data_IF_759641366952
#
_entry.id   IF_759641366952
#
_cell.length_a   1.000
_cell.length_b   1.000
_cell.length_c   1.000
_cell.angle_alpha   90.00
_cell.angle_beta   90.00
_cell.angle_gamma   90.00
#
_symmetry.space_group_name_H-M   'P 1'
#
loop_
_entity.id
_entity.type
_entity.pdbx_description
1 polymer ?
#
# COMPACT_ATOMS: atom_id res chain seq x y z
N UNK A 1 -0.85 38.47 1.15
CA UNK A 1 -0.95 36.73 1.70
C UNK A 1 -1.00 36.25 3.21
N UNK A 2 -1.84 36.20 3.52
CA UNK A 2 -2.53 35.95 5.48
C UNK A 2 -1.68 35.00 5.95
N UNK A 3 -0.47 35.86 6.71
CA UNK A 3 0.04 35.08 7.64
C UNK A 3 -0.20 33.91 8.34
N UNK A 4 -1.60 34.06 9.08
CA UNK A 4 -2.40 33.05 9.61
C UNK A 4 -2.87 31.78 8.84
N UNK A 5 -3.15 31.67 7.39
CA UNK A 5 -3.26 30.67 6.44
C UNK A 5 -2.76 29.31 6.59
N UNK A 6 -3.27 28.49 6.84
CA UNK A 6 -2.16 27.13 6.80
C UNK A 6 -1.86 27.04 5.33
N UNK A 7 -0.80 26.45 5.20
CA UNK A 7 -0.80 25.91 3.44
C UNK A 7 -1.76 24.54 3.07
N UNK A 8 -2.42 24.97 1.99
CA UNK A 8 -2.92 24.59 1.24
C UNK A 8 -2.97 23.20 0.71
N UNK A 9 -2.42 22.24 1.29
CA UNK A 9 -1.78 21.29 0.24
C UNK A 9 -3.16 20.17 -0.03
N UNK A 10 -3.21 19.68 -1.32
CA UNK A 10 -4.04 18.92 -1.57
C UNK A 10 -3.79 18.00 -1.03
N UNK A 11 -5.10 17.18 -0.94
CA UNK A 11 -5.55 15.82 0.24
C UNK A 11 -5.42 14.79 -1.10
N UNK A 12 -4.50 13.33 -0.77
CA UNK A 12 -3.68 12.66 -1.46
C UNK A 12 -4.10 11.90 -0.55
N UNK A 13 -5.47 10.75 -1.51
CA UNK A 13 -5.88 10.09 -0.82
C UNK A 13 -4.78 8.81 -0.75
N UNK A 14 -4.60 7.84 0.48
CA UNK A 14 -3.63 7.04 1.04
C UNK A 14 -3.80 6.00 -0.42
N UNK A 15 -2.27 5.21 -0.55
CA UNK A 15 -2.80 4.06 -1.63
C UNK A 15 -3.17 2.70 -0.81
N UNK A 16 -4.02 2.27 -1.18
CA UNK A 16 -4.16 0.65 -0.58
C UNK A 16 -4.43 -0.02 -1.50
N UNK A 17 -3.48 -1.13 -1.07
CA UNK A 17 -3.33 -2.34 -1.82
C UNK A 17 -4.31 -3.33 -1.42
N UNK A 18 -5.21 -4.44 -2.60
CA UNK A 18 -5.64 -4.89 -1.98
C UNK A 18 -5.03 -6.44 -2.79
N UNK A 19 -5.40 -7.73 -1.76
CA UNK A 19 -4.76 -9.04 -2.05
C UNK A 19 -5.55 -9.76 -2.39
N UNK A 20 -5.64 -11.13 -3.27
CA UNK A 20 -6.71 -11.70 -2.99
C UNK A 20 -7.32 -12.14 -2.03
N UNK A 21 -8.09 -13.55 -1.95
CA UNK A 21 -8.49 -14.14 -0.67
C UNK A 21 -7.83 -14.90 -0.16
N UNK A 22 -6.62 -15.65 -1.41
CA UNK A 22 -5.93 -16.61 -0.97
C UNK A 22 -4.58 -16.30 -0.75
N UNK A 23 -4.50 -15.10 -0.58
CA UNK A 23 -3.05 -14.53 0.11
C UNK A 23 -2.70 -14.62 1.39
N UNK A 24 -3.61 -14.55 1.98
CA UNK A 24 -3.41 -14.91 3.67
C UNK A 24 -3.28 -16.33 4.21
N UNK A 25 -3.70 -17.11 3.22
CA UNK A 25 -4.22 -18.55 3.48
C UNK A 25 -2.89 -19.42 2.99
N UNK A 26 -1.86 -18.72 1.97
CA UNK A 26 -0.58 -19.37 1.36
C UNK A 26 0.72 -18.52 2.30
N UNK A 27 0.27 -17.18 2.89
CA UNK A 27 0.93 -16.66 3.57
C UNK A 27 1.39 -17.44 4.96
N UNK A 28 0.03 -17.71 5.42
CA UNK A 28 -0.11 -18.48 6.58
C UNK A 28 0.42 -19.90 6.25
N UNK A 29 0.47 -20.73 5.73
CA UNK A 29 0.82 -21.90 5.20
C UNK A 29 1.71 -22.27 4.51
N UNK A 30 2.25 -21.50 4.02
CA UNK A 30 3.81 -21.74 3.09
C UNK A 30 5.03 -20.33 3.47
N UNK A 31 4.51 -19.56 4.48
CA UNK A 31 5.36 -18.65 4.94
C UNK A 31 5.64 -17.38 3.85
N UNK A 32 6.64 -16.21 4.13
CA UNK A 32 6.47 -14.95 3.03
C UNK A 32 7.18 -15.78 1.55
N UNK A 33 8.16 -16.73 1.40
CA UNK A 33 8.58 -17.18 0.16
C UNK A 33 7.47 -18.02 -0.73
N UNK A 34 6.10 -17.80 -0.20
CA UNK A 34 5.41 -18.10 -1.05
C UNK A 34 4.39 -17.46 -1.50
N UNK A 35 4.54 -16.24 -1.10
CA UNK A 35 4.26 -15.02 -1.32
C UNK A 35 4.63 -13.93 -2.38
N UNK A 36 6.02 -14.12 -1.94
CA UNK A 36 7.06 -13.09 -2.30
C UNK A 36 7.15 -12.55 -4.03
N UNK A 37 6.45 -12.99 -4.69
CA UNK A 37 5.92 -12.93 -6.18
C UNK A 37 5.05 -11.72 -6.04
N UNK A 38 4.04 -11.80 -5.08
CA UNK A 38 2.60 -11.32 -4.94
C UNK A 38 2.77 -10.17 -4.22
N UNK A 39 4.19 -9.84 -3.50
CA UNK A 39 4.77 -8.48 -3.34
C UNK A 39 5.44 -7.65 -3.89
N UNK A 40 6.19 -8.23 -5.25
CA UNK A 40 6.96 -8.30 -5.41
C UNK A 40 7.29 -6.39 -6.36
N UNK A 41 5.72 -6.25 -6.55
CA UNK A 41 5.70 -4.63 -7.39
C UNK A 41 5.19 -3.51 -6.68
N UNK A 42 4.37 -4.29 -4.94
CA UNK A 42 3.73 -3.20 -4.64
C UNK A 42 5.13 -1.70 -3.81
N UNK A 43 6.29 -2.29 -4.88
CA UNK A 43 7.30 -0.95 -4.34
C UNK A 43 7.59 0.23 -5.11
N UNK A 44 5.89 -0.07 -6.70
CA UNK A 44 5.72 1.63 -7.22
C UNK A 44 4.11 2.20 -7.21
N UNK A 45 5.05 2.95 -5.69
CA UNK A 45 3.84 4.28 -5.91
C UNK A 45 4.61 5.17 -5.83
N UNK A 46 4.34 6.37 -6.88
CA UNK A 46 5.25 7.42 -7.49
C UNK A 46 4.94 8.61 -5.46
#
# INVERSE_FOLDING_TARGET
IDPYSPPITPYIPPQVHFFNSFFYDKLRTRGYEGVQRWTKNVRGGA
#
